data_IF_273232184520
#
_entry.id   IF_273232184520
#
_cell.length_a   1.000
_cell.length_b   1.000
_cell.length_c   1.000
_cell.angle_alpha   90.00
_cell.angle_beta   90.00
_cell.angle_gamma   90.00
#
_symmetry.space_group_name_H-M   'P 1'
#
loop_
_entity.id
_entity.type
_entity.pdbx_description
1 polymer ?
#
# COMPACT_ATOMS: atom_id res chain seq x y z
N UNK A 1 1.93 -12.32 3.85
CA UNK A 1 1.26 -12.07 2.28
C UNK A 1 0.98 -11.00 1.77
N UNK A 2 1.72 -10.77 1.15
CA UNK A 2 0.79 -9.61 0.20
C UNK A 2 -0.46 -8.83 0.21
N UNK A 3 -1.00 -10.28 -0.23
CA UNK A 3 -2.95 -10.10 -0.32
C UNK A 3 -3.38 -9.68 0.92
N UNK A 4 -3.10 -10.85 1.58
CA UNK A 4 -3.50 -10.17 3.43
C UNK A 4 -3.20 -9.13 3.92
N UNK A 5 -2.12 -8.85 4.15
CA UNK A 5 -1.92 -7.35 4.79
C UNK A 5 -2.76 -6.28 3.77
N UNK A 6 -2.80 -6.51 2.50
CA UNK A 6 -3.21 -5.09 1.50
C UNK A 6 -4.97 -5.26 2.53
N UNK A 7 -5.44 -7.00 2.35
CA UNK A 7 -7.03 -6.92 2.68
C UNK A 7 -7.48 -6.23 3.99
N UNK A 8 -6.35 -6.62 4.71
CA UNK A 8 -6.54 -6.08 6.24
C UNK A 8 -6.57 -3.95 6.72
N UNK A 9 -5.81 -4.05 5.03
CA UNK A 9 -5.62 -2.21 5.41
C UNK A 9 -4.61 -1.93 5.31
N UNK A 10 -3.46 -2.60 5.95
CA UNK A 10 -2.21 -2.57 5.98
C UNK A 10 -1.42 -2.76 4.80
N UNK A 11 -0.06 -1.56 5.09
CA UNK A 11 0.93 -1.29 3.85
C UNK A 11 1.67 -2.74 4.19
N UNK A 12 1.75 -3.66 2.93
CA UNK A 12 3.04 -4.84 3.24
C UNK A 12 4.03 -4.19 3.93
N UNK A 13 5.08 -5.33 4.65
CA UNK A 13 6.16 -4.99 5.16
C UNK A 13 7.26 -4.88 3.80
N UNK A 14 7.28 -5.26 2.96
CA UNK A 14 8.00 -5.31 1.81
C UNK A 14 7.96 -4.49 0.74
N UNK A 15 6.75 -3.96 1.15
CA UNK A 15 6.38 -2.25 0.38
C UNK A 15 7.24 -0.94 1.26
N UNK A 16 7.28 -1.08 2.36
CA UNK A 16 7.12 -0.03 3.79
C UNK A 16 8.85 -0.14 3.99
N UNK A 17 9.25 -1.24 3.80
CA UNK A 17 10.66 -1.68 5.09
C UNK A 17 11.56 -0.53 4.02
N UNK A 18 11.70 -0.27 2.97
CA UNK A 18 12.52 0.17 2.03
C UNK A 18 12.46 1.65 2.32
N UNK A 19 11.24 2.23 2.60
CA UNK A 19 11.04 4.18 3.04
C UNK A 19 10.99 4.68 4.54
N UNK A 20 10.84 3.33 5.17
CA UNK A 20 11.08 2.52 6.47
C UNK A 20 12.51 3.37 6.95
N UNK A 21 14.04 2.43 6.21
CA UNK A 21 15.08 2.45 6.23
C UNK A 21 15.71 4.08 5.90
N UNK A 22 15.00 4.42 4.43
CA UNK A 22 15.56 5.86 3.82
C UNK A 22 15.31 6.84 5.60
N UNK A 23 13.69 6.69 5.53
CA UNK A 23 13.20 7.87 6.71
C UNK A 23 14.13 7.81 8.00
N UNK A 24 14.23 6.42 8.58
CA UNK A 24 15.02 6.44 9.44
C UNK A 24 16.48 7.07 9.42
N UNK A 25 17.30 7.07 8.19
CA UNK A 25 18.62 7.69 7.69
C UNK A 25 18.37 9.24 7.41
N UNK A 26 17.29 9.68 7.39
CA UNK A 26 16.93 10.80 6.45
C UNK A 26 16.82 12.00 8.11
N UNK A 27 15.89 10.96 9.12
CA UNK A 27 15.89 11.61 10.63
C UNK A 27 17.02 11.83 11.28
N UNK A 28 17.82 11.20 11.09
CA UNK A 28 19.31 10.94 11.86
C UNK A 28 20.19 11.97 11.18
N UNK A 29 19.99 11.90 9.87
CA UNK A 29 20.78 13.52 9.69
C UNK A 29 19.76 14.78 9.34
N UNK A 30 19.19 15.09 10.44
CA UNK A 30 18.44 15.97 10.71
C UNK A 30 17.83 16.30 8.87
N UNK A 31 17.46 15.93 7.91
CA UNK A 31 16.49 16.02 7.04
C UNK A 31 15.33 15.99 6.58
N UNK A 32 14.93 16.79 7.86
CA UNK A 32 13.13 16.79 7.86
C UNK A 32 12.30 16.44 6.99
N UNK A 33 12.50 17.67 5.76
CA UNK A 33 12.22 17.91 4.29
C UNK A 33 12.67 16.70 3.55
N UNK A 34 13.02 16.20 3.40
CA UNK A 34 13.55 14.47 2.67
C UNK A 34 12.89 13.52 3.59
N UNK A 35 12.60 13.78 4.40
CA UNK A 35 11.68 12.64 5.28
C UNK A 35 10.48 12.97 4.63
N UNK A 36 9.56 14.27 4.84
CA UNK A 36 8.41 14.33 4.16
C UNK A 36 8.47 14.17 2.57
N UNK A 37 8.91 14.49 2.16
CA UNK A 37 8.78 14.14 0.96
C UNK A 37 9.13 12.66 0.52
N UNK A 38 10.14 11.80 1.38
CA UNK A 38 9.64 10.44 1.17
C UNK A 38 8.77 9.80 1.19
N UNK A 39 7.88 9.94 2.13
CA UNK A 39 6.62 9.65 2.69
C UNK A 39 5.65 9.79 1.50
N UNK A 40 5.36 11.19 0.87
CA UNK A 40 4.31 11.53 0.22
C UNK A 40 5.17 10.87 -1.27
N UNK A 41 6.27 10.46 -1.83
CA UNK A 41 6.65 9.18 -3.22
C UNK A 41 6.63 7.82 -2.57
N UNK A 42 6.36 7.18 -1.10
CA UNK A 42 5.79 6.28 -0.37
C UNK A 42 4.94 5.88 -0.89
N UNK A 43 3.72 6.63 -0.24
CA UNK A 43 2.23 7.16 -0.78
C UNK A 43 2.04 6.31 -2.38
N UNK A 44 2.82 7.32 -3.09
CA UNK A 44 2.10 7.26 -4.22
C UNK A 44 2.71 5.87 -4.50
N UNK A 45 3.59 5.38 -4.36
CA UNK A 45 4.40 4.22 -4.96
C UNK A 45 3.52 3.21 -4.14
N UNK A 46 3.14 2.85 -3.00
CA UNK A 46 2.59 2.18 -2.47
C UNK A 46 0.62 1.84 -3.31
N UNK A 47 0.30 3.14 -3.62
CA UNK A 47 -1.42 3.46 -4.19
C UNK A 47 -0.80 2.92 -6.22
N UNK A 48 0.57 3.48 -6.47
CA UNK A 48 0.18 2.82 -7.61
C UNK A 48 0.42 1.11 -7.78
N UNK A 49 1.15 0.44 -6.64
CA UNK A 49 1.30 -1.09 -6.57
C UNK A 49 -0.06 -1.48 -6.22
N UNK A 50 -1.04 -1.11 -5.58
CA UNK A 50 -2.02 -0.84 -4.95
C UNK A 50 -3.10 -1.53 -6.14
N UNK A 51 -3.05 -0.37 -7.37
CA UNK A 51 -3.45 -0.25 -8.12
C UNK A 51 -3.33 -1.43 -9.69
N UNK A 52 -1.80 -1.65 -9.07
CA UNK A 52 -1.43 -3.17 -10.21
C UNK A 52 -1.86 -4.36 -10.03
N UNK A 53 -2.54 -4.60 -8.54
CA UNK A 53 -3.02 -5.79 -7.92
C UNK A 53 -4.04 -5.38 -8.11
N UNK A 54 -4.85 -4.42 -7.93
CA UNK A 54 -6.33 -4.41 -8.34
C UNK A 54 -6.99 -4.67 -9.68
N UNK A 55 -5.96 -4.37 -10.75
CA UNK A 55 -5.73 -4.45 -12.06
C UNK A 55 -5.41 -6.14 -12.46
N UNK A 56 -4.42 -6.44 -11.67
CA UNK A 56 -4.45 -8.01 -11.47
C UNK A 56 -5.09 -9.04 -11.56
N UNK A 57 -5.69 -9.01 -10.67
CA UNK A 57 -6.93 -9.43 -9.76
C UNK A 57 -8.20 -9.40 -10.86
N UNK A 58 -8.63 -8.23 -11.44
CA UNK A 58 -9.36 -8.16 -12.28
C UNK A 58 -9.24 -8.81 -13.05
N UNK A 59 -8.05 -8.83 -13.96
CA UNK A 59 -7.76 -9.73 -15.42
C UNK A 59 -7.38 -10.91 -14.96
N UNK A 60 -7.23 -11.24 -14.48
CA UNK A 60 -6.57 -12.75 -14.03
C UNK A 60 -7.56 -14.25 -13.36
N UNK A 61 -7.54 -14.97 -14.07
CA UNK A 61 -8.72 -16.00 -14.25
C UNK A 61 -8.16 -17.18 -13.35
N UNK A 62 -6.89 -16.49 -12.19
CA UNK A 62 -6.54 -17.36 -10.95
C UNK A 62 -7.41 -17.28 -9.54
N UNK A 63 -8.47 -16.55 -9.97
CA UNK A 63 -9.25 -16.28 -9.07
C UNK A 63 -10.73 -17.07 -9.50
N UNK A 64 -10.54 -18.29 -8.62
CA UNK A 64 -11.39 -19.39 -9.40
C UNK A 64 -13.38 -18.92 -8.89
N UNK A 65 -13.39 -18.39 -8.02
CA UNK A 65 -14.78 -17.89 -7.78
C UNK A 65 -15.11 -16.29 -8.49
N UNK A 66 -15.85 -15.63 -8.94
CA UNK A 66 -16.25 -14.24 -9.16
C UNK A 66 -16.89 -13.79 -7.35
N UNK A 67 -17.47 -14.01 -7.25
CA UNK A 67 -17.61 -13.93 -6.04
C UNK A 67 -16.08 -13.90 -4.66
N UNK A 68 -15.29 -14.61 -4.51
CA UNK A 68 -13.74 -14.73 -3.69
C UNK A 68 -13.27 -13.06 -4.63
N UNK A 69 -13.23 -12.73 -6.30
CA UNK A 69 -13.03 -11.52 -6.89
C UNK A 69 -13.40 -10.30 -6.51
N UNK A 70 -14.50 -10.25 -6.26
CA UNK A 70 -15.58 -9.31 -5.56
C UNK A 70 -15.06 -8.44 -4.56
N UNK A 71 -15.18 -9.67 -3.62
CA UNK A 71 -14.82 -9.55 -2.46
C UNK A 71 -13.88 -9.05 -1.53
N UNK A 72 -12.38 -9.53 -2.36
CA UNK A 72 -11.04 -8.70 -2.33
C UNK A 72 -10.96 -7.80 -3.06
N UNK A 73 -11.42 -7.66 -4.11
CA UNK A 73 -11.84 -6.24 -4.99
C UNK A 73 -12.12 -5.21 -4.03
N UNK A 74 -13.38 -5.12 -3.31
CA UNK A 74 -14.00 -4.69 -2.25
C UNK A 74 -13.04 -4.50 -0.83
N UNK A 75 -12.55 -5.30 -0.12
CA UNK A 75 -11.29 -4.79 0.59
C UNK A 75 -10.17 -4.20 -0.08
N UNK A 76 -9.45 -4.60 -0.92
CA UNK A 76 -8.78 -3.75 -1.32
C UNK A 76 -9.32 -2.25 -2.01
N UNK A 77 -10.43 -1.68 -2.29
CA UNK A 77 -10.89 -0.57 -2.58
C UNK A 77 -11.02 0.13 -0.93
N UNK A 78 -11.71 -0.76 0.26
CA UNK A 78 -11.41 0.08 1.37
C UNK A 78 -10.22 0.45 1.86
N UNK A 79 -9.45 -0.46 1.35
CA UNK A 79 -7.41 -0.18 2.09
C UNK A 79 -7.43 1.18 1.43
N UNK A 80 -7.27 1.17 -0.16
CA UNK A 80 -7.16 1.98 -0.82
C UNK A 80 -7.80 3.48 -0.82
N UNK A 81 -9.00 3.23 -0.03
CA UNK A 81 -10.02 4.67 0.64
C UNK A 81 -9.19 4.80 2.02
N UNK A 82 -8.44 4.63 2.62
CA UNK A 82 -8.19 4.55 4.11
C UNK A 82 -6.31 5.10 3.93
N UNK A 83 -5.98 4.70 2.82
CA UNK A 83 -4.51 5.28 2.24
C UNK A 83 -4.58 6.48 1.67
N UNK A 84 -5.34 6.51 1.30
CA UNK A 84 -5.94 8.14 0.42
C UNK A 84 -6.41 9.21 1.37
N UNK A 85 -7.24 8.61 2.63
CA UNK A 85 -7.49 9.40 3.68
C UNK A 85 -6.39 9.79 4.65
N UNK A 86 -5.82 9.20 3.96
CA UNK A 86 -4.13 9.00 5.15
C UNK A 86 -4.23 8.88 6.74
N UNK A 87 -5.43 8.42 7.12
CA UNK A 87 -5.71 6.91 8.41
C UNK A 87 -4.77 6.38 8.71
N UNK A 88 -3.54 5.86 7.92
CA UNK A 88 -2.66 4.78 8.36
C UNK A 88 -1.99 5.21 9.42
N UNK A 89 -1.72 6.42 9.74
CA UNK A 89 -1.28 7.04 11.34
C UNK A 89 -2.18 7.04 12.08
N UNK A 90 -2.83 6.92 12.78
CA UNK A 90 -3.77 7.02 14.09
C UNK A 90 -3.23 5.95 15.04
#
# INVERSE_FOLDING_TARGET
MVLDELTKGEVPELWSRKYKDKRMKFEHKGQMEKANKLQSDAIRDYMKKLNKIVTYIQKTSLVDSEETRSSILSDLEKTRHCWRENKVHE
#
